data_IF_310081041753
#
_entry.id   IF_310081041753
#
_cell.length_a   1.000
_cell.length_b   1.000
_cell.length_c   1.000
_cell.angle_alpha   90.00
_cell.angle_beta   90.00
_cell.angle_gamma   90.00
#
_symmetry.space_group_name_H-M   'P 1'
#
loop_
_entity.id
_entity.type
_entity.pdbx_description
1 polymer ?
#
# COMPACT_ATOMS: atom_id res chain seq x y z
N UNK A 1 40.63 33.04 -4.88
CA UNK A 1 39.45 31.97 -4.09
C UNK A 1 38.73 31.85 -3.43
N UNK A 2 37.92 31.74 -3.32
CA UNK A 2 37.10 32.14 -2.01
C UNK A 2 36.45 30.79 -1.38
N UNK A 3 36.56 31.26 -0.18
CA UNK A 3 36.08 29.53 0.65
C UNK A 3 35.11 29.33 1.08
N UNK A 4 34.31 28.82 -0.29
CA UNK A 4 32.41 28.82 -0.32
C UNK A 4 31.99 27.71 -0.70
N UNK A 5 32.82 26.84 -1.33
CA UNK A 5 32.89 25.23 -1.57
C UNK A 5 33.27 24.40 -0.59
N UNK A 6 33.23 24.62 0.15
CA UNK A 6 34.18 23.06 1.28
C UNK A 6 33.12 22.95 2.30
N UNK A 7 31.91 23.82 2.47
CA UNK A 7 30.93 23.38 3.91
C UNK A 7 29.86 23.13 3.29
N UNK A 8 29.90 22.91 2.13
CA UNK A 8 28.24 22.29 1.39
C UNK A 8 28.06 20.56 1.69
N UNK A 9 29.37 19.74 1.54
CA UNK A 9 29.48 18.63 1.84
C UNK A 9 29.01 17.40 2.36
N UNK A 10 29.48 17.91 4.07
CA UNK A 10 28.91 17.33 5.13
C UNK A 10 27.45 16.47 5.58
N UNK A 11 26.23 17.35 5.21
CA UNK A 11 24.75 16.80 5.10
C UNK A 11 24.65 16.20 4.31
N UNK A 12 25.15 16.66 2.86
CA UNK A 12 25.00 15.59 1.86
C UNK A 12 25.60 14.19 2.12
N UNK A 13 26.77 14.01 2.28
CA UNK A 13 27.49 12.54 2.60
C UNK A 13 26.79 11.88 3.66
N UNK A 14 26.26 12.49 4.73
CA UNK A 14 25.58 11.81 5.50
C UNK A 14 24.19 11.43 5.39
N UNK A 15 23.25 12.49 4.76
CA UNK A 15 22.16 11.63 3.65
C UNK A 15 22.45 10.58 3.14
N UNK A 16 23.50 10.83 2.18
CA UNK A 16 23.52 9.21 0.94
C UNK A 16 23.43 8.00 1.73
N UNK A 17 25.13 8.45 3.00
CA UNK A 17 25.33 6.93 4.32
C UNK A 17 23.85 6.51 5.02
N UNK A 18 23.06 7.55 5.30
CA UNK A 18 21.77 7.31 5.71
C UNK A 18 20.87 6.31 4.73
N UNK A 19 21.27 6.55 3.42
CA UNK A 19 20.24 5.97 2.45
C UNK A 19 20.78 4.60 2.06
N UNK A 20 22.37 4.50 2.25
CA UNK A 20 22.41 3.35 2.07
C UNK A 20 22.56 2.29 3.46
N UNK A 21 22.03 2.74 4.58
CA UNK A 21 21.75 2.21 5.74
C UNK A 21 20.82 1.55 5.59
N UNK A 22 19.29 2.39 5.24
CA UNK A 22 18.17 1.59 4.39
C UNK A 22 17.99 0.86 3.86
N UNK A 23 18.84 0.79 2.57
CA UNK A 23 19.16 -0.19 1.44
C UNK A 23 19.76 -1.25 2.07
N UNK A 24 20.73 -1.10 3.14
CA UNK A 24 21.81 -2.51 3.21
C UNK A 24 21.25 -2.84 4.50
N UNK A 25 19.92 -2.43 5.34
CA UNK A 25 19.32 -2.69 6.77
C UNK A 25 20.71 -2.51 7.92
N UNK A 26 21.58 -1.49 7.63
CA UNK A 26 22.83 -1.76 8.50
C UNK A 26 22.35 -0.38 9.83
N UNK A 27 21.97 -1.18 11.02
CA UNK A 27 21.99 -0.29 12.25
C UNK A 27 22.85 -0.06 12.90
N UNK A 28 24.71 -0.89 12.68
CA UNK A 28 25.72 -0.63 13.37
C UNK A 28 26.26 0.78 12.99
N UNK A 29 25.80 0.61 11.43
CA UNK A 29 26.72 1.87 10.52
C UNK A 29 25.24 3.40 11.07
N UNK A 30 24.07 2.79 10.88
CA UNK A 30 23.15 3.58 11.33
C UNK A 30 23.58 4.38 12.56
N UNK A 31 23.88 3.41 13.59
CA UNK A 31 24.20 4.24 15.38
C UNK A 31 25.30 4.82 15.08
N UNK A 32 26.68 5.15 14.30
CA UNK A 32 28.05 5.64 14.59
C UNK A 32 27.68 6.91 13.77
N UNK A 33 27.06 6.96 12.59
CA UNK A 33 26.15 7.55 12.28
C UNK A 33 25.59 8.77 12.86
N UNK A 34 24.85 8.26 14.03
CA UNK A 34 24.22 9.32 15.31
C UNK A 34 25.28 9.94 15.94
N UNK A 35 25.47 8.68 16.66
CA UNK A 35 26.43 8.91 17.40
C UNK A 35 28.21 10.56 16.53
N UNK A 36 28.33 10.61 15.75
CA UNK A 36 28.80 11.72 15.14
C UNK A 36 28.46 12.75 14.74
N UNK A 37 26.55 13.02 13.95
CA UNK A 37 26.16 14.07 14.37
C UNK A 37 26.11 14.38 15.22
N UNK A 38 25.77 13.92 16.69
CA UNK A 38 25.64 14.46 17.96
C UNK A 38 26.86 15.34 18.21
N UNK A 39 28.00 14.10 17.99
CA UNK A 39 29.70 15.30 18.53
C UNK A 39 29.81 16.32 16.97
N UNK A 40 29.53 16.25 16.13
CA UNK A 40 30.05 17.61 15.30
C UNK A 40 28.49 18.45 15.49
N UNK A 41 27.26 18.33 16.23
CA UNK A 41 26.53 18.83 16.79
C UNK A 41 25.37 19.45 15.59
N UNK A 42 25.76 18.71 14.43
CA UNK A 42 24.55 18.20 13.00
C UNK A 42 23.75 17.87 13.43
N UNK A 43 22.98 17.21 15.21
CA UNK A 43 22.03 16.67 14.85
C UNK A 43 20.84 18.13 14.96
N UNK A 44 21.35 19.32 15.17
CA UNK A 44 20.58 20.35 15.54
C UNK A 44 20.19 20.51 13.90
N UNK A 45 20.60 19.90 12.69
CA UNK A 45 20.13 19.93 11.59
C UNK A 45 18.81 19.64 11.46
N UNK A 46 17.47 19.93 11.00
CA UNK A 46 16.62 19.35 11.33
C UNK A 46 16.26 18.27 10.27
N UNK A 47 16.83 18.69 8.85
CA UNK A 47 17.08 17.24 7.80
C UNK A 47 17.45 16.23 8.17
N UNK A 48 18.65 16.10 8.59
CA UNK A 48 19.57 15.20 9.14
C UNK A 48 18.88 14.41 10.13
N UNK A 49 18.38 14.94 10.99
CA UNK A 49 17.78 14.44 11.99
C UNK A 49 16.26 13.74 11.92
N UNK A 50 15.59 14.89 10.92
CA UNK A 50 14.27 13.62 10.07
C UNK A 50 14.85 12.61 9.23
N UNK A 51 15.93 12.65 8.74
CA UNK A 51 16.77 11.36 8.27
C UNK A 51 17.14 10.18 8.95
N UNK A 52 17.82 10.44 9.90
CA UNK A 52 17.84 9.79 10.86
C UNK A 52 16.75 8.99 10.99
N UNK A 53 15.72 9.97 12.26
CA UNK A 53 14.32 8.85 12.57
C UNK A 53 13.94 7.61 11.54
N UNK A 54 13.55 8.31 10.20
CA UNK A 54 13.46 7.14 8.83
C UNK A 54 14.24 6.14 8.49
N UNK A 55 15.57 6.88 8.89
CA UNK A 55 16.77 5.50 8.70
C UNK A 55 16.13 4.73 9.97
N UNK A 56 16.35 4.91 11.28
CA UNK A 56 15.76 3.70 12.05
C UNK A 56 14.58 3.42 12.18
N UNK A 57 13.62 3.98 11.69
CA UNK A 57 12.41 3.37 11.54
C UNK A 57 11.93 2.24 10.40
N UNK A 58 12.86 2.70 8.88
CA UNK A 58 12.66 1.64 8.24
C UNK A 58 13.50 0.65 8.43
N UNK A 59 14.69 0.89 9.38
CA UNK A 59 15.33 -0.09 9.76
C UNK A 59 14.81 -1.15 10.91
N UNK A 60 13.46 -1.10 11.22
CA UNK A 60 12.80 -1.83 12.36
C UNK A 60 12.98 -1.64 13.67
N UNK A 61 14.10 -0.48 13.70
CA UNK A 61 14.49 -0.15 15.26
C UNK A 61 13.15 1.36 15.88
N UNK A 62 12.74 0.70 16.67
CA UNK A 62 11.78 2.13 17.10
C UNK A 62 12.31 2.93 17.71
N UNK A 63 12.87 2.11 19.10
CA UNK A 63 13.58 2.79 20.08
C UNK A 63 14.73 3.66 19.58
N UNK A 64 15.55 3.05 18.93
CA UNK A 64 16.68 4.50 18.73
C UNK A 64 16.24 5.75 17.48
N UNK A 65 14.82 5.54 17.15
CA UNK A 65 14.13 6.22 16.45
C UNK A 65 13.50 7.29 17.24
N UNK A 66 13.23 7.03 18.27
CA UNK A 66 12.48 7.55 19.72
C UNK A 66 13.68 7.98 20.40
N UNK A 67 14.53 7.83 20.40
CA UNK A 67 16.04 8.15 20.83
C UNK A 67 16.66 9.13 19.82
N UNK A 68 16.91 9.27 18.89
CA UNK A 68 17.30 10.20 17.40
C UNK A 68 16.22 11.31 17.58
N UNK A 69 15.08 11.09 17.54
CA UNK A 69 13.73 12.32 17.91
C UNK A 69 14.20 12.93 19.45
N UNK A 70 14.21 12.51 20.62
CA UNK A 70 14.41 12.92 21.86
C UNK A 70 15.77 13.67 21.49
N UNK A 71 17.06 13.68 21.00
CA UNK A 71 17.87 14.34 20.87
C UNK A 71 18.10 15.65 19.67
N UNK A 72 16.57 15.83 19.38
CA UNK A 72 16.44 16.94 18.35
C UNK A 72 15.94 18.13 19.11
N UNK A 73 17.11 19.12 19.36
CA UNK A 73 17.07 20.28 19.62
C UNK A 73 15.74 21.36 19.79
N UNK A 74 14.85 20.83 18.24
CA UNK A 74 14.14 21.65 18.43
C UNK A 74 13.57 20.56 16.83
N UNK A 75 11.71 20.07 17.32
CA UNK A 75 11.20 19.42 17.24
C UNK A 75 9.52 20.09 15.94
N UNK A 76 9.37 19.81 14.66
CA UNK A 76 9.17 20.42 13.76
C UNK A 76 7.64 19.13 13.75
N UNK A 77 6.74 19.58 12.67
CA UNK A 77 5.35 18.49 12.64
C UNK A 77 6.45 17.41 11.77
N UNK A 78 7.01 17.42 10.93
CA UNK A 78 7.51 16.57 10.10
C UNK A 78 8.27 15.48 11.10
N UNK A 79 8.75 15.98 12.18
CA UNK A 79 10.03 15.14 13.48
C UNK A 79 8.93 14.18 13.85
N UNK A 80 7.84 14.76 14.15
CA UNK A 80 6.41 13.97 15.03
C UNK A 80 5.74 13.24 13.95
N UNK A 81 5.67 13.63 12.85
CA UNK A 81 4.96 12.67 12.00
C UNK A 81 5.75 11.61 11.91
N UNK A 82 7.01 11.38 11.26
CA UNK A 82 8.11 10.46 10.83
C UNK A 82 7.88 9.32 11.94
N UNK A 83 7.92 9.74 13.52
CA UNK A 83 8.48 9.10 14.43
C UNK A 83 6.40 8.42 14.95
N UNK A 84 6.02 9.14 14.62
CA UNK A 84 4.28 8.66 14.66
C UNK A 84 3.97 7.25 13.95
N UNK A 85 4.84 7.81 12.32
CA UNK A 85 4.42 6.91 11.53
C UNK A 85 5.29 5.65 11.65
N UNK A 86 6.57 5.82 12.42
CA UNK A 86 7.38 4.45 12.43
C UNK A 86 6.80 3.35 13.81
N UNK A 87 5.93 4.37 15.06
CA UNK A 87 5.13 3.37 15.76
C UNK A 87 3.80 2.69 15.37
N UNK A 88 3.65 3.24 14.72
CA UNK A 88 2.08 3.42 13.67
C UNK A 88 2.28 1.38 12.69
N UNK A 89 3.61 1.95 11.98
CA UNK A 89 4.23 0.81 11.18
C UNK A 89 4.73 -0.89 12.18
N UNK A 90 5.02 -0.76 13.62
CA UNK A 90 5.20 -1.48 14.26
C UNK A 90 4.12 -2.08 14.94
N UNK A 91 2.71 -1.34 14.82
CA UNK A 91 1.42 -1.18 15.50
C UNK A 91 1.68 -1.26 16.90
N UNK A 92 2.77 -0.71 17.43
CA UNK A 92 2.55 0.46 18.51
C UNK A 92 1.84 1.14 18.92
N UNK A 93 0.16 1.20 18.80
CA UNK A 93 -0.71 2.05 18.51
C UNK A 93 -1.22 2.80 19.82
N UNK A 94 -0.48 2.47 21.50
CA UNK A 94 -0.90 2.80 22.68
C UNK A 94 0.33 3.92 22.25
N UNK A 95 1.49 3.72 22.21
CA UNK A 95 2.54 5.18 21.95
C UNK A 95 1.92 5.79 20.72
N UNK A 96 1.67 5.12 20.15
CA UNK A 96 1.08 5.84 18.68
C UNK A 96 0.07 8.05 19.46
N UNK A 97 -0.64 7.07 19.90
CA UNK A 97 -2.13 7.75 20.39
C UNK A 97 -0.90 8.42 21.11
N UNK A 98 -0.02 8.05 22.25
CA UNK A 98 0.59 9.24 23.20
C UNK A 98 1.08 9.96 22.63
N UNK A 99 1.47 9.84 21.43
CA UNK A 99 2.84 10.65 20.66
C UNK A 99 1.74 12.04 19.82
N UNK A 100 0.20 11.61 19.78
CA UNK A 100 -0.74 12.34 18.97
C UNK A 100 -1.30 13.24 20.21
N UNK A 101 -1.13 12.82 21.07
CA UNK A 101 -2.23 14.05 22.32
C UNK A 101 -0.86 14.84 22.49
N UNK A 102 0.43 14.67 22.66
CA UNK A 102 1.53 15.34 23.12
C UNK A 102 1.58 16.22 22.04
N UNK A 103 1.62 16.00 20.51
CA UNK A 103 2.02 16.70 19.46
C UNK A 103 1.35 18.18 19.68
N UNK A 104 2.38 18.96 19.73
CA UNK A 104 1.75 20.69 19.46
C UNK A 104 0.53 21.44 18.56
N UNK A 105 0.52 20.57 17.09
CA UNK A 105 0.18 20.66 16.04
C UNK A 105 -0.18 19.57 15.37
N UNK A 106 -1.58 18.81 15.47
CA UNK A 106 -1.07 17.43 14.93
C UNK A 106 -2.38 18.16 13.35
N UNK A 107 -1.52 17.31 12.56
CA UNK A 107 -2.26 17.90 11.38
C UNK A 107 -2.91 16.66 10.18
N UNK A 108 -3.46 16.86 9.17
CA UNK A 108 -4.09 15.69 8.53
C UNK A 108 -3.02 14.32 8.10
N UNK A 109 -1.90 14.87 7.90
CA UNK A 109 -1.02 13.83 7.94
C UNK A 109 -0.03 12.95 9.25
N UNK A 110 -0.85 13.39 10.68
CA UNK A 110 -0.85 12.44 11.43
C UNK A 110 -1.97 11.81 11.79
N UNK A 111 -3.09 12.29 11.34
CA UNK A 111 -4.69 11.48 11.70
C UNK A 111 -4.32 10.02 10.69
N UNK A 112 -3.94 10.83 8.95
CA UNK A 112 -3.83 9.74 8.18
C UNK A 112 -2.83 8.30 8.24
N UNK A 113 -1.59 8.65 8.62
CA UNK A 113 -0.82 7.90 9.40
C UNK A 113 -1.29 6.72 10.45
N UNK A 114 -2.38 7.43 11.23
CA UNK A 114 -3.14 6.17 12.21
C UNK A 114 -4.08 6.00 11.80
N UNK A 115 -5.06 6.11 11.07
CA UNK A 115 -6.14 5.71 10.16
C UNK A 115 -5.40 4.33 9.44
N UNK A 116 -4.81 4.86 8.49
CA UNK A 116 -3.96 3.99 7.64
C UNK A 116 -3.22 2.77 8.00
N UNK A 117 -2.54 3.24 9.15
CA UNK A 117 -2.20 2.10 9.95
C UNK A 117 -3.19 1.16 10.72
N UNK A 118 -4.22 1.40 11.35
CA UNK A 118 -4.99 0.85 12.09
C UNK A 118 -5.62 -0.15 10.70
N UNK A 119 -6.03 0.46 9.80
CA UNK A 119 -6.57 -0.37 9.03
C UNK A 119 -6.15 -1.30 8.09
N UNK A 120 -4.41 -1.39 8.38
CA UNK A 120 -3.99 -2.41 7.96
C UNK A 120 -3.35 -3.44 8.49
N UNK A 121 -3.12 -3.33 9.87
CA UNK A 121 -3.14 -4.04 10.78
C UNK A 121 -4.58 -4.77 11.09
N UNK A 122 -5.64 -4.31 10.66
CA UNK A 122 -6.50 -5.44 10.84
C UNK A 122 -7.41 -4.60 12.02
N UNK A 123 -7.32 -3.67 12.03
CA UNK A 123 -8.69 -2.56 13.25
C UNK A 123 -8.97 -1.46 12.61
N UNK A 124 -10.34 -2.26 10.99
CA UNK A 124 -10.91 -0.83 10.55
C UNK A 124 -11.87 -0.34 11.80
N UNK A 125 -12.55 -0.66 12.63
CA UNK A 125 -13.16 -0.89 13.12
C UNK A 125 -12.77 0.75 14.34
N UNK A 126 -11.44 0.46 14.59
CA UNK A 126 -10.54 1.20 15.35
C UNK A 126 -10.64 2.52 14.64
N UNK A 127 -10.05 2.42 13.15
CA UNK A 127 -9.62 3.14 12.33
C UNK A 127 -10.83 4.41 12.15
N UNK A 128 -12.14 3.69 11.66
CA UNK A 128 -13.60 4.38 11.87
C UNK A 128 -13.79 4.99 12.88
N UNK A 129 -13.86 4.26 14.28
CA UNK A 129 -13.96 5.74 16.08
C UNK A 129 -13.30 6.50 15.25
N UNK A 130 -12.22 5.97 15.12
CA UNK A 130 -10.97 7.15 15.47
C UNK A 130 -11.58 8.52 14.47
N UNK A 131 -11.48 8.21 13.59
CA UNK A 131 -12.18 9.16 11.93
C UNK A 131 -13.69 10.13 12.60
N UNK A 132 -14.57 9.40 13.16
CA UNK A 132 -15.79 9.93 13.58
C UNK A 132 -15.31 10.94 14.80
N UNK A 133 -13.96 10.69 15.85
CA UNK A 133 -13.64 11.15 16.80
C UNK A 133 -13.52 12.50 16.34
N UNK A 134 -12.48 12.83 15.85
CA UNK A 134 -11.25 13.60 15.08
C UNK A 134 -12.78 15.09 14.44
N UNK A 135 -13.57 13.74 13.43
CA UNK A 135 -14.26 14.82 12.97
C UNK A 135 -15.05 15.63 13.56
N UNK A 136 -15.53 14.78 14.73
CA UNK A 136 -16.32 15.38 16.09
C UNK A 136 -15.78 16.88 16.96
N UNK A 137 -14.49 16.55 17.31
CA UNK A 137 -13.57 17.36 18.02
C UNK A 137 -13.74 18.48 17.47
N UNK A 138 -13.31 18.37 16.17
CA UNK A 138 -12.75 19.65 15.55
C UNK A 138 -13.69 20.22 14.48
N UNK A 139 -15.31 19.94 14.32
CA UNK A 139 -16.59 20.85 14.21
C UNK A 139 -16.37 20.72 12.42
N UNK A 140 -15.96 19.73 11.68
CA UNK A 140 -15.80 20.11 10.19
C UNK A 140 -14.88 21.00 9.81
N UNK A 141 -13.95 21.85 10.06
CA UNK A 141 -12.68 22.18 10.10
C UNK A 141 -11.53 21.64 9.59
N UNK A 142 -11.89 20.53 10.26
CA UNK A 142 -10.31 19.23 9.73
C UNK A 142 -10.86 19.12 8.42
N UNK A 143 -9.47 19.41 7.55
CA UNK A 143 -9.43 19.20 6.38
C UNK A 143 -9.27 18.02 6.15
N UNK A 144 -10.21 17.34 5.02
CA UNK A 144 -10.05 16.13 5.01
C UNK A 144 -9.40 15.99 3.37
N UNK A 145 -8.48 15.29 2.87
CA UNK A 145 -8.00 15.00 1.96
C UNK A 145 -8.21 13.85 1.50
N UNK A 146 -7.82 13.62 -0.08
CA UNK A 146 -7.68 12.44 -0.82
C UNK A 146 -7.05 11.20 0.12
N UNK A 147 -5.94 11.25 0.54
CA UNK A 147 -5.49 10.28 1.59
C UNK A 147 -6.34 9.80 2.44
N UNK A 148 -6.83 10.55 3.18
CA UNK A 148 -7.87 10.25 4.10
C UNK A 148 -9.35 9.73 4.28
N UNK A 149 -10.01 9.80 2.81
CA UNK A 149 -10.78 9.45 2.10
C UNK A 149 -10.30 7.59 1.82
N UNK A 150 -9.22 7.73 1.08
CA UNK A 150 -8.67 6.72 0.89
C UNK A 150 -8.78 5.48 2.15
N UNK A 151 -8.04 5.79 2.99
CA UNK A 151 -7.70 5.19 4.56
C UNK A 151 -9.18 4.85 5.16
N UNK A 152 -10.17 5.61 4.80
CA UNK A 152 -11.82 5.55 5.54
C UNK A 152 -12.33 4.57 4.38
N UNK A 153 -12.40 4.49 2.90
CA UNK A 153 -12.61 3.55 1.82
C UNK A 153 -12.24 2.31 2.33
N UNK A 154 -10.91 2.07 2.75
CA UNK A 154 -9.64 0.67 2.86
C UNK A 154 -10.74 -0.25 3.95
N UNK A 155 -10.66 1.24 4.88
CA UNK A 155 -11.67 0.42 6.29
C UNK A 155 -13.12 -0.14 6.13
N UNK A 156 -13.85 0.80 5.28
CA UNK A 156 -15.05 0.18 4.43
C UNK A 156 -15.11 -0.92 4.15
N UNK A 157 -14.50 -0.84 2.90
CA UNK A 157 -13.96 -2.25 2.30
C UNK A 157 -13.54 -3.74 3.09
N UNK A 158 -12.93 -3.35 4.07
CA UNK A 158 -12.54 -4.43 5.26
C UNK A 158 -13.56 -5.34 6.06
N UNK A 159 -14.50 -4.01 6.39
CA UNK A 159 -16.29 -4.14 6.68
C UNK A 159 -17.19 -4.41 6.69
N UNK A 160 -17.14 -4.14 4.77
CA UNK A 160 -18.64 -4.74 4.76
C UNK A 160 -19.30 -3.15 4.68
N UNK A 161 -18.83 -2.26 4.79
CA UNK A 161 -19.73 -1.09 5.58
C UNK A 161 -20.53 0.03 4.79
N UNK A 162 -20.93 -0.89 3.67
CA UNK A 162 -21.90 -0.45 2.28
C UNK A 162 -22.43 1.34 2.54
N UNK A 163 -23.18 1.52 4.08
CA UNK A 163 -23.67 2.73 4.00
C UNK A 163 -23.05 3.83 4.06
N UNK A 164 -21.86 3.76 5.15
CA UNK A 164 -20.43 4.59 5.23
C UNK A 164 -19.65 4.64 4.20
N UNK A 165 -19.59 3.79 3.29
CA UNK A 165 -19.11 3.75 2.02
C UNK A 165 -19.05 4.70 1.12
N UNK A 166 -20.32 4.76 1.04
CA UNK A 166 -21.76 6.02 0.20
C UNK A 166 -21.07 7.23 0.76
N UNK A 167 -21.79 7.59 2.20
CA UNK A 167 -20.80 8.45 2.66
C UNK A 167 -19.75 9.35 2.70
N UNK A 168 -18.88 8.62 2.31
CA UNK A 168 -17.37 8.89 1.76
C UNK A 168 -17.38 9.19 0.51
N UNK A 169 -18.14 8.30 0.12
CA UNK A 169 -18.02 8.67 -1.98
C UNK A 169 -19.00 9.71 -2.25
N UNK A 170 -20.10 10.49 -1.90
CA UNK A 170 -20.55 11.85 -1.36
C UNK A 170 -19.33 12.92 -1.24
N UNK A 171 -18.81 12.46 -0.15
CA UNK A 171 -17.64 13.18 0.45
C UNK A 171 -16.83 13.81 -0.58
N UNK A 172 -16.16 12.68 -1.10
CA UNK A 172 -15.19 13.07 -2.08
C UNK A 172 -15.94 13.57 -3.47
N UNK A 173 -16.71 13.53 -3.39
CA UNK A 173 -17.22 14.74 -4.38
C UNK A 173 -17.39 16.17 -3.91
N UNK A 174 -17.97 16.12 -3.10
CA UNK A 174 -17.86 17.66 -2.11
C UNK A 174 -16.96 18.12 -2.46
N UNK A 175 -15.99 17.64 -1.82
CA UNK A 175 -14.04 18.06 -1.60
C UNK A 175 -12.79 17.81 -2.69
N UNK A 176 -14.03 17.24 -3.88
CA UNK A 176 -13.64 17.57 -5.24
C UNK A 176 -12.46 17.08 -5.53
N UNK A 177 -12.17 15.76 -4.87
CA UNK A 177 -11.48 14.04 -5.24
C UNK A 177 -12.29 12.86 -6.25
N UNK A 178 -13.63 13.16 -6.22
CA UNK A 178 -14.04 12.59 -6.96
C UNK A 178 -13.21 11.54 -8.39
N UNK A 179 -12.78 12.39 -8.85
CA UNK A 179 -11.79 11.54 -10.02
C UNK A 179 -10.65 11.41 -9.79
N UNK A 180 -10.09 12.00 -9.09
CA UNK A 180 -8.12 11.00 -8.69
C UNK A 180 -8.82 9.75 -8.59
N UNK A 181 -7.52 9.74 -9.41
CA UNK A 181 -7.08 8.00 -9.81
C UNK A 181 -6.98 7.69 -8.66
N UNK A 182 -6.40 7.84 -7.27
CA UNK A 182 -6.08 6.90 -6.66
C UNK A 182 -7.28 6.93 -5.51
N UNK A 183 -8.11 7.93 -4.98
CA UNK A 183 -9.51 8.00 -5.16
C UNK A 183 -10.71 6.36 -5.39
N UNK A 184 -10.58 6.62 -7.25
CA UNK A 184 -11.43 5.61 -7.55
C UNK A 184 -10.77 4.81 -7.72
N UNK A 185 -9.76 4.17 -7.77
CA UNK A 185 -9.56 2.97 -7.58
C UNK A 185 -9.63 2.37 -6.03
N UNK A 186 -9.09 3.30 -5.29
CA UNK A 186 -9.63 2.57 -3.88
C UNK A 186 -11.55 2.24 -3.53
N UNK A 187 -11.95 3.44 -4.02
CA UNK A 187 -13.27 3.02 -4.29
C UNK A 187 -13.64 1.81 -5.52
N UNK A 188 -13.53 1.51 -6.34
CA UNK A 188 -13.63 0.41 -6.98
C UNK A 188 -13.41 -1.41 -6.26
N UNK A 189 -12.13 -1.05 -5.56
CA UNK A 189 -11.98 -2.09 -5.28
C UNK A 189 -12.87 -2.05 -3.80
N UNK A 190 -13.21 -0.83 -2.85
CA UNK A 190 -14.17 -1.12 -1.76
C UNK A 190 -15.68 -1.51 -2.67
N UNK A 191 -15.95 -0.93 -3.24
CA UNK A 191 -17.34 -1.57 -3.55
C UNK A 191 -17.33 -2.65 -4.29
N UNK A 192 -16.54 -3.66 -4.86
CA UNK A 192 -16.29 -4.90 -5.15
C UNK A 192 -16.64 -5.33 -4.26
N UNK A 193 -15.67 -5.00 -3.25
CA UNK A 193 -15.85 -6.13 -1.72
C UNK A 193 -16.85 -5.90 -0.84
N UNK A 194 -17.48 -4.92 -1.17
CA UNK A 194 -18.93 -4.86 -0.67
C UNK A 194 -20.17 -5.40 -1.28
N UNK A 195 -19.67 -6.21 -2.95
CA UNK A 195 -20.18 -6.80 -3.70
C UNK A 195 -21.47 -5.98 -4.40
N UNK A 196 -20.96 -4.71 -4.71
CA UNK A 196 -21.37 -3.42 -5.52
C UNK A 196 -20.75 -3.24 -6.99
N UNK A 197 -20.31 -4.69 -7.37
CA UNK A 197 -20.25 -4.30 -8.70
C UNK A 197 -20.11 -3.15 -9.65
N UNK A 198 -21.46 -3.01 -9.56
CA UNK A 198 -21.97 -2.03 -10.76
C UNK A 198 -21.83 -0.97 -10.23
N UNK A 199 -21.04 -0.08 -9.00
CA UNK A 199 -20.89 1.31 -8.62
C UNK A 199 -19.59 1.11 -9.23
N UNK A 200 -18.65 -0.03 -9.00
CA UNK A 200 -17.46 -0.23 -9.07
C UNK A 200 -17.12 0.20 -10.76
N UNK A 201 -17.79 -0.62 -11.39
CA UNK A 201 -18.12 -0.49 -12.82
C UNK A 201 -18.63 1.41 -13.34
N UNK A 202 -19.68 1.60 -12.73
CA UNK A 202 -20.03 3.08 -13.06
C UNK A 202 -19.09 4.14 -12.81
N UNK A 203 -18.37 3.63 -11.40
CA UNK A 203 -17.25 4.76 -11.30
C UNK A 203 -16.12 4.77 -12.32
N UNK A 204 -15.50 3.57 -12.76
CA UNK A 204 -14.53 2.90 -13.65
C UNK A 204 -14.61 3.89 -14.97
N UNK A 205 -16.36 3.90 -15.49
CA UNK A 205 -16.39 4.37 -16.96
C UNK A 205 -16.82 6.25 -16.68
N UNK A 206 -16.23 6.54 -15.44
CA UNK A 206 -16.41 8.35 -15.41
C UNK A 206 -14.71 8.72 -15.16
N UNK A 207 -14.15 7.68 -15.52
CA UNK A 207 -12.32 7.99 -14.89
C UNK A 207 -11.79 8.30 -16.42
N UNK A 208 -11.45 9.63 -16.50
CA UNK A 208 -10.92 10.02 -17.62
C UNK A 208 -9.24 9.44 -18.10
N UNK A 209 -8.55 9.10 -17.14
CA UNK A 209 -7.20 8.37 -16.96
C UNK A 209 -7.49 7.34 -16.68
N UNK A 210 -7.29 5.93 -17.15
CA UNK A 210 -6.92 4.92 -16.39
C UNK A 210 -5.44 4.08 -16.67
N UNK A 211 -5.01 3.71 -15.42
CA UNK A 211 -3.66 3.00 -15.54
C UNK A 211 -3.93 1.47 -15.06
N UNK A 212 -3.43 0.68 -15.80
CA UNK A 212 -3.24 -1.10 -15.03
C UNK A 212 -4.46 -1.56 -14.01
N UNK A 213 -3.47 -0.41 -12.54
CA UNK A 213 -4.61 -0.69 -11.54
C UNK A 213 -5.74 -0.34 -11.25
N UNK A 214 -6.19 0.20 -12.22
CA UNK A 214 -8.12 0.61 -12.38
C UNK A 214 -8.47 -0.82 -13.23
N UNK A 215 -7.83 -1.53 -14.17
CA UNK A 215 -8.56 -2.12 -14.57
C UNK A 215 -8.76 -3.38 -14.12
N UNK A 216 -7.33 -3.87 -13.53
CA UNK A 216 -6.89 -5.09 -12.71
C UNK A 216 -7.91 -5.00 -11.37
N UNK A 217 -8.30 -3.45 -10.99
CA UNK A 217 -9.41 -3.80 -9.48
C UNK A 217 -10.52 -4.65 -10.29
N UNK A 218 -10.98 -3.82 -10.96
CA UNK A 218 -12.04 -3.57 -11.81
C UNK A 218 -12.22 -5.29 -12.55
N UNK A 219 -11.49 -6.29 -12.78
CA UNK A 219 -11.54 -7.29 -13.32
C UNK A 219 -11.72 -7.73 -11.71
N UNK A 220 -11.12 -7.92 -10.80
CA UNK A 220 -10.99 -8.22 -9.30
C UNK A 220 -12.50 -8.38 -9.26
N UNK A 221 -13.00 -7.20 -9.44
CA UNK A 221 -14.32 -6.80 -8.51
C UNK A 221 -15.59 -7.87 -9.78
N UNK A 222 -15.34 -8.09 -10.74
CA UNK A 222 -16.62 -9.09 -11.82
C UNK A 222 -16.12 -10.56 -11.31
N UNK A 223 -14.90 -10.74 -10.94
CA UNK A 223 -14.29 -12.24 -10.47
C UNK A 223 -14.92 -12.50 -9.40
N UNK A 224 -15.15 -11.77 -8.36
CA UNK A 224 -15.93 -11.77 -7.10
C UNK A 224 -16.95 -11.89 -6.93
N UNK A 225 -18.03 -11.18 -7.88
CA UNK A 225 -19.25 -11.53 -8.21
C UNK A 225 -19.46 -12.92 -9.00
N UNK A 226 -18.33 -13.60 -9.23
CA UNK A 226 -18.66 -14.92 -10.40
C UNK A 226 -19.08 -14.46 -12.13
N UNK A 227 -18.71 -13.09 -11.89
CA UNK A 227 -19.34 -12.62 -13.39
C UNK A 227 -18.24 -12.65 -14.57
N UNK A 228 -17.74 -13.93 -14.85
CA UNK A 228 -16.74 -14.41 -15.65
C UNK A 228 -16.52 -14.23 -16.76
N UNK A 229 -17.52 -14.03 -17.40
CA UNK A 229 -17.98 -13.41 -18.83
C UNK A 229 -17.56 -11.93 -19.06
N UNK A 230 -18.03 -10.88 -18.14
CA UNK A 230 -17.86 -9.18 -18.21
C UNK A 230 -15.90 -9.22 -17.80
N UNK A 231 -15.85 -10.23 -16.62
CA UNK A 231 -14.33 -10.10 -16.27
C UNK A 231 -13.46 -10.27 -17.87
N UNK A 232 -13.53 -11.20 -18.70
CA UNK A 232 -12.70 -12.02 -20.05
C UNK A 232 -13.21 -10.73 -20.71
N UNK A 233 -14.44 -10.09 -21.33
CA UNK A 233 -14.48 -8.94 -21.80
C UNK A 233 -13.98 -7.69 -21.42
N UNK A 234 -13.63 -7.47 -20.32
CA UNK A 234 -13.36 -6.41 -20.26
C UNK A 234 -11.65 -7.00 -19.78
N UNK A 235 -11.17 -7.86 -19.70
CA UNK A 235 -9.49 -8.25 -19.93
C UNK A 235 -9.17 -8.03 -21.63
N UNK A 236 -10.37 -8.24 -22.33
CA UNK A 236 -10.09 -8.32 -23.59
C UNK A 236 -9.96 -6.65 -24.14
N UNK A 237 -10.74 -5.84 -23.36
CA UNK A 237 -10.60 -4.51 -23.66
C UNK A 237 -9.60 -3.71 -23.09
N UNK A 238 -8.26 -4.47 -22.38
CA UNK A 238 -7.46 -4.00 -21.46
C UNK A 238 -6.32 -3.17 -23.01
N UNK A 239 -6.01 -2.23 -22.79
CA UNK A 239 -4.86 -1.65 -23.68
C UNK A 239 -3.51 -2.27 -23.50
N UNK A 240 -3.18 -2.58 -22.32
CA UNK A 240 -1.93 -3.73 -22.19
C UNK A 240 -2.25 -4.61 -20.92
N UNK A 241 -2.03 -5.53 -21.24
CA UNK A 241 -2.13 -7.30 -20.53
C UNK A 241 -0.80 -7.47 -19.90
N UNK A 242 -0.51 -6.77 -18.40
CA UNK A 242 0.26 -7.24 -18.00
C UNK A 242 0.51 -8.53 -17.23
N UNK A 243 1.25 -9.31 -16.80
CA UNK A 243 1.86 -10.36 -15.92
C UNK A 243 0.82 -10.37 -14.98
N UNK A 244 0.39 -9.12 -14.15
CA UNK A 244 -0.76 -9.13 -12.96
C UNK A 244 -2.17 -9.46 -13.46
N UNK A 245 -2.76 -8.80 -14.49
CA UNK A 245 -3.87 -8.65 -14.93
C UNK A 245 -3.86 -10.06 -15.64
N UNK A 246 -2.91 -10.89 -16.21
CA UNK A 246 -2.69 -12.46 -16.53
C UNK A 246 -3.09 -12.93 -15.19
N UNK A 247 -2.32 -13.32 -14.48
CA UNK A 247 -2.14 -13.58 -13.04
C UNK A 247 -3.68 -13.39 -12.37
N UNK A 248 -4.25 -12.28 -12.36
CA UNK A 248 -5.63 -12.02 -11.99
C UNK A 248 -7.26 -13.36 -12.27
N UNK A 249 -7.16 -12.96 -13.40
CA UNK A 249 -7.92 -13.64 -14.35
C UNK A 249 -8.10 -15.23 -14.38
N UNK A 250 -6.53 -16.11 -14.11
CA UNK A 250 -6.26 -16.98 -14.04
C UNK A 250 -6.73 -17.61 -12.25
N UNK A 251 -6.38 -16.90 -11.63
CA UNK A 251 -6.74 -17.11 -10.25
C UNK A 251 -8.24 -16.99 -9.99
N UNK A 252 -8.95 -16.20 -10.80
CA UNK A 252 -10.52 -16.07 -10.45
C UNK A 252 -11.46 -17.49 -11.31
N UNK A 253 -10.83 -17.91 -12.21
CA UNK A 253 -11.16 -19.19 -13.19
C UNK A 253 -11.00 -20.02 -11.84
N UNK A 254 -9.66 -20.46 -11.38
CA UNK A 254 -9.04 -21.44 -10.61
C UNK A 254 -9.91 -21.20 -8.88
N UNK A 255 -10.47 -19.77 -8.65
CA UNK A 255 -11.26 -19.72 -7.50
C UNK A 255 -12.34 -20.10 -7.67
N UNK A 256 -13.23 -20.05 -8.74
CA UNK A 256 -14.46 -20.12 -9.08
C UNK A 256 -14.67 -21.84 -9.66
N UNK A 257 -13.61 -22.66 -9.73
CA UNK A 257 -14.23 -24.13 -9.61
C UNK A 257 -13.89 -24.42 -11.44
N UNK A 258 -13.01 -23.23 -12.24
CA UNK A 258 -12.90 -23.36 -13.91
C UNK A 258 -11.89 -23.61 -14.01
N UNK A 259 -11.40 -24.77 -13.43
CA UNK A 259 -9.74 -25.40 -13.40
C UNK A 259 -9.46 -24.97 -14.68
N UNK A 260 -10.19 -25.71 -16.06
CA UNK A 260 -9.54 -25.61 -17.54
C UNK A 260 -9.84 -24.62 -18.17
N UNK A 261 -10.44 -24.01 -17.56
CA UNK A 261 -10.23 -22.62 -18.33
C UNK A 261 -9.10 -21.54 -18.03
N UNK A 262 -8.94 -21.90 -16.06
CA UNK A 262 -7.56 -21.28 -15.65
C UNK A 262 -6.25 -22.02 -16.50
N UNK A 263 -6.42 -22.76 -16.92
CA UNK A 263 -4.80 -23.77 -17.88
C UNK A 263 -5.50 -22.81 -18.94
N UNK A 264 -6.10 -22.68 -19.77
CA UNK A 264 -6.33 -22.04 -21.11
C UNK A 264 -5.54 -21.30 -21.16
N UNK A 265 -5.85 -19.97 -20.26
CA UNK A 265 -5.62 -19.00 -19.95
C UNK A 265 -3.70 -18.53 -19.89
N UNK A 266 -3.61 -19.58 -18.69
CA UNK A 266 -2.40 -19.78 -18.33
C UNK A 266 -1.34 -19.97 -19.88
N UNK A 267 -2.08 -20.83 -20.89
CA UNK A 267 -0.95 -21.62 -21.96
C UNK A 267 -1.20 -20.35 -22.95
N UNK A 268 -2.28 -19.29 -23.39
CA UNK A 268 -2.67 -18.26 -24.03
C UNK A 268 -1.53 -17.01 -23.61
N UNK A 269 -1.37 -16.71 -22.13
CA UNK A 269 -0.46 -15.94 -21.20
C UNK A 269 1.27 -16.27 -22.02
N UNK A 270 2.09 -17.93 -22.07
CA UNK A 270 2.93 -18.19 -22.41
C UNK A 270 3.10 -18.11 -24.18
N UNK A 271 1.53 -18.45 -24.47
CA UNK A 271 1.88 -18.00 -26.16
C UNK A 271 2.29 -16.54 -26.59
N UNK A 272 2.34 -15.57 -25.80
CA UNK A 272 2.13 -14.47 -25.56
C UNK A 272 3.47 -13.87 -25.08
N UNK A 273 4.26 -14.95 -24.77
CA UNK A 273 5.62 -14.61 -24.33
C UNK A 273 5.64 -13.79 -23.15
N UNK A 274 4.47 -14.01 -22.04
CA UNK A 274 4.29 -13.04 -21.07
C UNK A 274 4.96 -14.25 -19.89
N UNK A 275 5.74 -13.60 -19.15
CA UNK A 275 6.93 -14.20 -18.49
C UNK A 275 5.71 -14.22 -17.31
N UNK A 276 5.21 -15.88 -16.32
CA UNK A 276 4.56 -16.03 -15.62
C UNK A 276 5.29 -15.09 -14.01
N UNK A 277 4.49 -14.97 -12.67
CA UNK A 277 4.77 -15.09 -11.98
C UNK A 277 4.68 -15.56 -10.96
N UNK A 278 5.70 -16.16 -9.44
CA UNK A 278 5.46 -17.34 -8.23
C UNK A 278 3.76 -17.46 -8.17
N UNK A 279 3.21 -15.78 -7.91
CA UNK A 279 2.24 -15.64 -7.64
C UNK A 279 0.60 -16.76 -9.27
N UNK A 280 1.11 -16.43 -10.54
CA UNK A 280 0.83 -17.19 -11.64
C UNK A 280 0.95 -18.50 -11.39
N UNK A 281 2.12 -19.19 -11.14
CA UNK A 281 2.23 -20.53 -10.88
C UNK A 281 1.52 -21.07 -9.49
N UNK A 282 1.39 -20.16 -8.36
CA UNK A 282 0.30 -20.97 -7.06
C UNK A 282 -0.93 -20.92 -8.23
N UNK A 283 -1.65 -20.18 -8.38
CA UNK A 283 -3.00 -20.03 -9.04
C UNK A 283 -2.79 -21.00 -10.20
N UNK A 284 -2.13 -21.66 -11.02
CA UNK A 284 -1.98 -22.50 -11.66
C UNK A 284 -2.31 -24.22 -11.35
N UNK A 285 -1.38 -24.25 -10.16
CA UNK A 285 -1.47 -25.26 -9.22
C UNK A 285 -3.10 -25.45 -8.33
N UNK A 286 -3.11 -24.12 -7.62
CA UNK A 286 -5.08 -24.44 -7.46
C UNK A 286 -5.66 -24.92 -8.04
N UNK A 287 -5.74 -24.49 -9.42
CA UNK A 287 -6.71 -24.84 -10.67
C UNK A 287 -6.66 -26.54 -10.56
N UNK A 288 -5.19 -27.14 -10.75
CA UNK A 288 -4.93 -28.19 -10.70
C UNK A 288 -5.18 -29.21 -9.51
N UNK A 289 -5.54 -28.85 -8.22
CA UNK A 289 -5.80 -29.93 -7.07
C UNK A 289 -6.81 -30.70 -7.64
N UNK A 290 -8.05 -30.90 -8.32
CA UNK A 290 -8.72 -31.58 -8.56
C UNK A 290 -8.07 -32.89 -9.78
N UNK A 291 -8.04 -33.80 -9.30
CA UNK A 291 -7.61 -35.32 -9.96
C UNK A 291 -7.30 -35.11 -11.20
N UNK A 292 -8.43 -34.96 -12.20
CA UNK A 292 -8.27 -34.73 -13.30
C UNK A 292 -7.24 -33.89 -14.41
N UNK A 293 -6.76 -32.72 -13.55
CA UNK A 293 -5.99 -31.55 -14.21
C UNK A 293 -5.19 -31.59 -13.81
N UNK A 294 -4.69 -32.23 -12.81
CA UNK A 294 -3.12 -32.44 -12.21
C UNK A 294 -1.68 -32.81 -13.88
N UNK A 295 -2.59 -34.37 -14.50
CA UNK A 295 -1.43 -34.51 -15.59
C UNK A 295 -0.83 -33.27 -16.17
N UNK A 296 -2.10 -32.69 -16.89
CA UNK A 296 -2.07 -31.10 -17.32
C UNK A 296 -1.28 -30.34 -17.06
N UNK A 297 -1.79 -29.74 -15.54
CA UNK A 297 -0.66 -28.65 -14.96
C UNK A 297 0.26 -29.54 -15.02
N UNK A 298 1.10 -30.10 -14.76
CA UNK A 298 2.28 -30.79 -14.63
C UNK A 298 3.28 -30.76 -15.80
N UNK A 299 2.13 -31.01 -17.15
CA UNK A 299 3.08 -31.15 -18.35
C UNK A 299 3.16 -28.91 -18.51
N UNK A 300 2.36 -28.42 -18.54
CA UNK A 300 2.32 -27.23 -18.75
C UNK A 300 3.30 -26.05 -17.69
N UNK A 301 3.24 -26.66 -16.42
CA UNK A 301 4.68 -26.26 -15.76
C UNK A 301 6.15 -26.34 -16.07
N UNK A 302 6.52 -27.61 -16.58
CA UNK A 302 7.36 -28.03 -17.08
C UNK A 302 8.14 -27.89 -18.24
N UNK A 303 6.72 -27.48 -19.14
CA UNK A 303 7.13 -26.36 -20.38
C UNK A 303 7.94 -25.23 -20.36
N UNK A 304 7.20 -24.19 -18.79
CA UNK A 304 7.24 -23.12 -18.64
C UNK A 304 8.54 -22.98 -17.78
N UNK A 305 9.38 -24.08 -17.95
CA UNK A 305 10.97 -24.58 -17.25
C UNK A 305 10.88 -24.05 -15.87
N UNK A 306 10.08 -24.05 -14.87
CA UNK A 306 9.98 -24.79 -13.50
C UNK A 306 9.66 -26.18 -13.38
N UNK A 307 10.94 -27.48 -13.00
CA UNK A 307 10.91 -28.67 -12.54
C UNK A 307 10.80 -28.27 -11.31
N UNK A 308 8.94 -28.35 -11.09
CA UNK A 308 7.76 -28.81 -9.40
C UNK A 308 8.27 -30.48 -9.14
N UNK A 309 9.19 -29.96 -8.22
CA UNK A 309 9.80 -31.87 -7.56
C UNK A 309 10.68 -32.52 -8.20
N UNK A 310 11.99 -31.85 -7.68
CA UNK A 310 12.87 -32.37 -7.26
C UNK A 310 12.61 -33.96 -5.70
N UNK A 311 12.76 -34.97 -6.68
CA UNK A 311 12.33 -35.99 -6.29
C UNK A 311 13.87 -36.89 -5.93
N UNK A 312 15.27 -36.26 -5.15
CA UNK A 312 15.79 -37.43 -4.82
C UNK A 312 16.71 -36.41 -3.38
#
# INVERSE_FOLDING_TARGET
>A
MQPSEAISSEPNQFAHLLSKCIRTNDLKLGRLIHSRLIKTALNCNTFLANRLIDMYSKCSSVDYAQQAFNDLSHKNTQSWNTLLSAYCKKGLFEKAFQMLDVMPEPNVVSYNSIISSLTHHGFPGKAMGFFKRTRTQYKNEFLIDEFTVVGMVNACACLGALKLLRELHGLATVIGVRFNLVVCNAMIDAYGKCGKHEYSYFIFCQMHETDVFSWTSMLVAYIRASRMADACSLFDSMPVRNVVAWTVLITGFAQNGEGDKALCIFKEMLEEGIVPSASTYVSVLSACADIPLLERGKQQIECAGIHLFGAQ
#
